data_IF_129744245516
#
_entry.id   IF_129744245516
#
_cell.length_a   1.000
_cell.length_b   1.000
_cell.length_c   1.000
_cell.angle_alpha   90.00
_cell.angle_beta   90.00
_cell.angle_gamma   90.00
#
_symmetry.space_group_name_H-M   'P 1'
#
loop_
_entity.id
_entity.type
_entity.pdbx_description
1 polymer ?
#
# COMPACT_ATOMS: atom_id res chain seq x y z
N UNK A 1 55.96 17.55 12.80
CA UNK A 1 56.01 18.44 13.82
C UNK A 1 55.01 18.94 14.07
N UNK A 2 53.74 19.19 15.17
CA UNK A 2 53.62 18.34 16.17
C UNK A 2 51.81 18.47 16.07
N UNK A 3 51.68 17.39 16.46
CA UNK A 3 50.53 17.05 17.85
C UNK A 3 49.83 17.86 18.64
N UNK A 4 49.23 17.55 19.52
CA UNK A 4 48.22 17.40 20.63
C UNK A 4 47.50 19.20 20.64
N UNK A 5 46.37 19.17 21.49
CA UNK A 5 45.86 18.53 22.21
C UNK A 5 44.26 18.93 22.28
N UNK A 6 43.70 18.02 23.69
CA UNK A 6 42.44 18.03 24.23
C UNK A 6 42.58 19.13 25.14
N UNK A 7 41.33 19.74 25.55
CA UNK A 7 40.85 20.23 27.06
C UNK A 7 39.45 20.18 26.86
N UNK A 8 38.68 19.85 27.60
CA UNK A 8 37.78 19.62 28.51
C UNK A 8 37.82 21.46 29.28
N UNK A 9 36.55 21.91 29.43
CA UNK A 9 35.84 22.14 30.64
C UNK A 9 34.70 22.05 31.48
N UNK A 10 34.75 22.58 32.79
CA UNK A 10 33.58 22.14 34.10
C UNK A 10 32.84 23.99 34.09
N UNK A 11 31.94 23.43 34.50
CA UNK A 11 31.28 25.05 35.40
C UNK A 11 30.12 24.71 35.97
N UNK A 12 30.82 25.18 37.18
CA UNK A 12 30.11 24.86 38.52
C UNK A 12 29.70 25.96 39.54
N UNK A 13 28.65 26.35 39.58
CA UNK A 13 28.41 27.70 40.44
C UNK A 13 26.95 27.84 41.64
N UNK A 14 26.52 26.66 42.05
CA UNK A 14 26.63 27.45 43.88
C UNK A 14 26.18 28.84 43.80
N UNK A 15 24.31 28.24 44.35
CA UNK A 15 23.79 28.86 45.43
C UNK A 15 23.51 30.59 45.99
N UNK A 16 21.98 30.68 45.98
CA UNK A 16 21.42 31.39 47.67
C UNK A 16 20.20 31.31 47.20
N UNK A 17 19.02 31.26 48.10
CA UNK A 17 19.63 30.88 50.20
C UNK A 17 17.85 30.72 50.40
N UNK A 18 17.88 30.73 51.61
CA UNK A 18 16.56 30.26 52.65
C UNK A 18 16.41 31.37 53.62
N UNK A 19 16.03 31.77 54.87
CA UNK A 19 14.49 30.64 55.29
C UNK A 19 13.50 31.66 55.82
N UNK A 20 12.28 30.83 56.18
CA UNK A 20 12.04 31.41 57.52
C UNK A 20 10.36 30.47 57.90
N UNK A 21 10.41 30.14 58.80
CA UNK A 21 9.02 29.48 59.71
C UNK A 21 7.70 30.32 60.46
N UNK A 22 6.98 29.67 60.02
CA UNK A 22 5.95 29.50 61.23
C UNK A 22 4.93 28.49 61.21
N UNK A 23 4.27 27.47 62.14
CA UNK A 23 3.37 27.26 62.40
C UNK A 23 1.65 27.33 63.07
N UNK A 24 1.14 26.35 62.70
CA UNK A 24 -0.13 26.52 63.47
C UNK A 24 -1.12 24.55 63.13
N UNK A 25 -1.24 24.55 64.75
CA UNK A 25 -1.55 23.11 64.59
C UNK A 25 -3.90 22.82 64.16
N UNK A 26 -4.28 21.52 64.31
CA UNK A 26 -5.80 21.22 64.52
C UNK A 26 -5.96 20.15 64.18
N UNK A 27 -6.53 19.91 65.54
CA UNK A 27 -6.94 18.02 65.43
C UNK A 27 -8.25 17.74 64.42
N UNK A 28 -8.30 16.70 64.16
CA UNK A 28 -9.67 15.39 63.88
C UNK A 28 -10.73 15.84 64.46
N UNK A 29 -12.18 15.41 63.19
CA UNK A 29 -13.32 15.16 63.58
C UNK A 29 -13.28 14.15 62.60
N UNK A 30 -14.95 13.60 63.08
CA UNK A 30 -15.73 12.44 62.29
C UNK A 30 -16.97 12.53 61.86
N UNK A 31 -16.64 12.27 60.20
CA UNK A 31 -17.51 12.27 59.27
C UNK A 31 -17.64 11.58 58.38
N UNK A 32 -16.71 10.54 57.99
CA UNK A 32 -16.88 8.93 57.06
C UNK A 32 -17.30 7.97 56.79
N UNK A 33 -18.15 7.76 57.10
CA UNK A 33 -18.31 6.35 57.46
C UNK A 33 -20.06 5.89 56.65
N UNK A 34 -20.70 6.58 56.56
CA UNK A 34 -21.85 6.19 55.89
C UNK A 34 -22.23 6.53 54.51
N UNK A 35 -21.22 6.92 53.88
CA UNK A 35 -21.22 7.26 52.17
C UNK A 35 -21.37 6.29 51.09
N UNK A 36 -20.45 5.24 51.93
CA UNK A 36 -19.73 4.38 51.03
C UNK A 36 -20.96 2.76 50.39
N UNK A 37 -21.40 2.44 51.64
CA UNK A 37 -22.52 1.54 50.80
C UNK A 37 -23.82 1.85 50.11
N UNK A 38 -23.63 2.97 49.53
CA UNK A 38 -24.51 3.53 48.68
C UNK A 38 -23.73 3.38 47.20
N UNK A 39 -23.03 3.08 47.00
CA UNK A 39 -22.11 3.21 45.67
C UNK A 39 -22.01 1.41 45.49
N UNK A 40 -21.53 0.62 46.28
CA UNK A 40 -21.60 -0.58 45.48
C UNK A 40 -22.40 -1.56 45.15
N UNK A 41 -23.69 -1.02 45.57
CA UNK A 41 -24.62 -1.27 44.77
C UNK A 41 -24.90 -1.03 44.02
N UNK A 42 -24.47 -0.99 43.01
CA UNK A 42 -24.89 0.06 41.39
C UNK A 42 -24.17 -0.33 40.54
N UNK A 43 -22.93 -1.39 40.68
CA UNK A 43 -21.98 -1.37 39.49
C UNK A 43 -22.22 -3.05 39.37
N UNK A 44 -23.49 -3.84 39.30
CA UNK A 44 -23.66 -4.98 39.15
C UNK A 44 -24.54 -5.21 38.59
N UNK A 45 -24.55 -4.65 37.30
CA UNK A 45 -25.70 -4.99 36.42
C UNK A 45 -25.38 -3.94 34.79
N UNK A 46 -23.90 -4.51 34.40
CA UNK A 46 -23.12 -4.26 33.41
C UNK A 46 -22.93 -6.08 32.63
N UNK A 47 -23.27 -6.95 32.06
CA UNK A 47 -22.79 -7.55 31.13
C UNK A 47 -21.31 -7.42 30.95
N UNK A 48 -20.19 -7.81 30.89
CA UNK A 48 -19.09 -7.30 30.18
C UNK A 48 -19.64 -7.47 28.62
N UNK A 49 -19.17 -6.41 28.46
CA UNK A 49 -19.24 -6.56 26.77
C UNK A 49 -18.38 -6.95 26.22
N UNK A 50 -18.68 -8.42 25.38
CA UNK A 50 -17.38 -9.50 25.09
C UNK A 50 -16.50 -8.85 24.13
N UNK A 51 -15.65 -7.97 24.74
CA UNK A 51 -14.20 -7.54 23.83
C UNK A 51 -13.27 -8.21 23.56
N UNK A 52 -13.84 -9.21 21.96
CA UNK A 52 -12.40 -9.81 21.45
C UNK A 52 -11.06 -8.73 20.89
N UNK A 53 -10.01 -9.32 21.57
CA UNK A 53 -8.90 -8.12 21.74
C UNK A 53 -8.72 -8.42 19.97
N UNK A 54 -7.97 -7.05 19.18
CA UNK A 54 -7.72 -7.22 17.77
C UNK A 54 -6.73 -8.56 17.28
N UNK A 55 -5.79 -8.59 18.70
CA UNK A 55 -4.80 -10.08 18.41
C UNK A 55 -5.44 -11.41 18.21
N UNK A 56 -6.65 -11.40 19.00
CA UNK A 56 -7.63 -12.46 18.76
C UNK A 56 -8.68 -12.82 17.67
N UNK A 57 -9.07 -11.78 17.06
CA UNK A 57 -9.58 -11.85 15.94
C UNK A 57 -8.46 -11.95 14.69
N UNK A 58 -7.89 -11.64 14.65
CA UNK A 58 -6.88 -10.94 13.85
C UNK A 58 -5.67 -12.81 13.40
N UNK A 59 -5.05 -13.16 14.68
CA UNK A 59 -5.03 -14.91 14.29
C UNK A 59 -6.34 -15.64 14.36
N UNK A 60 -7.68 -15.40 14.80
CA UNK A 60 -8.85 -16.34 14.40
C UNK A 60 -8.43 -16.29 13.49
N UNK A 61 -8.77 -15.23 12.22
CA UNK A 61 -9.15 -14.96 10.88
C UNK A 61 -8.17 -15.34 10.10
N UNK A 62 -6.99 -15.28 10.59
CA UNK A 62 -5.16 -15.53 9.64
C UNK A 62 -5.62 -17.32 9.60
N UNK A 63 -5.92 -17.59 10.57
CA UNK A 63 -5.33 -19.45 10.61
C UNK A 63 -7.33 -19.78 10.73
N UNK A 64 -8.62 -19.56 10.25
CA UNK A 64 -9.75 -19.81 9.94
C UNK A 64 -9.81 -20.63 8.60
N UNK A 65 -10.43 -21.87 9.03
CA UNK A 65 -10.93 -22.53 7.21
C UNK A 65 -12.25 -22.47 7.11
N UNK A 66 -13.00 -21.59 7.25
CA UNK A 66 -14.45 -21.26 6.97
C UNK A 66 -14.27 -19.90 5.91
N UNK A 67 -14.59 -20.56 5.10
CA UNK A 67 -14.51 -19.54 4.16
C UNK A 67 -15.46 -18.30 3.71
N UNK A 68 -16.64 -18.87 4.69
CA UNK A 68 -17.82 -17.94 5.07
C UNK A 68 -17.68 -16.49 6.13
N UNK A 69 -16.98 -16.89 6.99
CA UNK A 69 -16.23 -16.29 7.90
C UNK A 69 -14.93 -15.49 7.29
N UNK A 70 -14.42 -15.98 6.47
CA UNK A 70 -13.45 -15.06 5.84
C UNK A 70 -14.21 -14.13 4.84
N UNK A 71 -15.19 -13.98 4.22
CA UNK A 71 -16.29 -13.70 3.02
C UNK A 71 -16.70 -12.58 3.57
N UNK A 72 -17.45 -12.84 5.09
CA UNK A 72 -18.08 -11.80 5.61
C UNK A 72 -17.17 -10.59 6.50
N UNK A 73 -15.92 -10.87 6.34
CA UNK A 73 -14.78 -9.70 7.02
C UNK A 73 -14.21 -8.96 5.59
N UNK A 74 -14.27 -9.79 4.52
CA UNK A 74 -13.55 -9.04 3.18
C UNK A 74 -14.91 -8.23 2.61
N UNK A 75 -16.39 -8.98 2.87
CA UNK A 75 -17.16 -7.64 2.13
C UNK A 75 -17.52 -6.68 3.28
N UNK A 76 -17.09 -6.82 4.52
CA UNK A 76 -17.88 -5.29 5.60
C UNK A 76 -17.35 -4.53 4.75
N UNK A 77 -18.01 -3.50 5.07
CA UNK A 77 -18.25 -1.96 4.69
C UNK A 77 -16.95 -1.58 6.08
N UNK A 78 -16.37 -0.65 5.42
CA UNK A 78 -15.07 0.25 6.25
C UNK A 78 -15.78 1.09 7.07
N UNK A 79 -15.45 1.23 8.73
CA UNK A 79 -16.37 2.04 9.28
C UNK A 79 -15.85 3.61 8.28
N UNK A 80 -16.18 4.44 8.76
CA UNK A 80 -15.63 6.02 8.77
C UNK A 80 -14.46 6.15 9.32
N UNK A 81 -13.53 7.06 8.41
CA UNK A 81 -12.35 7.41 8.25
C UNK A 81 -12.03 8.20 9.87
N UNK A 82 -13.33 8.98 10.41
CA UNK A 82 -13.79 9.83 11.40
C UNK A 82 -12.52 8.88 12.48
N UNK A 83 -13.74 7.38 13.13
CA UNK A 83 -13.27 6.71 13.83
C UNK A 83 -12.09 6.31 13.20
N UNK A 84 -10.43 6.73 13.92
CA UNK A 84 -9.29 5.96 13.64
C UNK A 84 -9.47 4.65 14.26
N UNK A 85 -9.89 4.38 15.39
CA UNK A 85 -10.02 2.97 15.87
C UNK A 85 -10.54 2.47 15.03
N UNK A 86 -11.48 1.85 15.01
CA UNK A 86 -12.43 1.23 14.39
C UNK A 86 -11.87 0.82 12.90
N UNK A 87 -11.61 2.36 12.20
CA UNK A 87 -10.96 2.23 10.76
C UNK A 87 -9.36 1.07 10.96
N UNK A 88 -8.61 1.16 12.03
CA UNK A 88 -7.76 0.95 12.11
C UNK A 88 -7.81 -0.73 12.76
N UNK A 89 -8.70 -0.97 13.61
CA UNK A 89 -9.16 -2.08 13.26
C UNK A 89 -9.43 -3.06 12.02
N UNK A 90 -10.39 -2.91 11.62
CA UNK A 90 -10.72 -3.09 10.17
C UNK A 90 -9.54 -3.47 9.24
N UNK A 91 -9.11 -2.45 9.20
CA UNK A 91 -7.73 -3.04 8.00
C UNK A 91 -7.03 -3.78 8.48
N UNK A 92 -6.79 -3.93 9.61
CA UNK A 92 -6.02 -4.73 10.43
C UNK A 92 -6.61 -6.01 9.85
N UNK A 93 -8.01 -6.44 10.37
CA UNK A 93 -8.72 -7.53 9.60
C UNK A 93 -8.37 -8.13 8.43
N UNK A 94 -8.67 -6.77 7.41
CA UNK A 94 -8.62 -7.19 5.97
C UNK A 94 -7.47 -7.73 5.83
N UNK A 95 -6.30 -7.47 6.58
CA UNK A 95 -4.76 -7.84 6.01
C UNK A 95 -4.86 -9.45 6.79
N UNK A 96 -5.51 -10.00 7.72
CA UNK A 96 -5.63 -11.12 8.05
C UNK A 96 -5.95 -11.66 6.89
N UNK A 97 -7.29 -11.54 6.81
CA UNK A 97 -8.62 -12.20 5.09
C UNK A 97 -7.56 -12.18 4.31
N UNK A 98 -7.05 -10.88 4.00
CA UNK A 98 -5.94 -11.18 2.55
C UNK A 98 -4.80 -12.01 2.37
N UNK A 99 -4.01 -12.05 3.65
CA UNK A 99 -3.29 -13.41 3.73
C UNK A 99 -3.34 -14.82 4.12
N UNK A 100 -4.67 -14.87 3.85
CA UNK A 100 -5.48 -16.72 4.25
C UNK A 100 -5.68 -17.31 2.73
N UNK A 101 -5.16 -18.56 2.92
CA UNK A 101 -6.05 -19.20 1.73
C UNK A 101 -6.73 -19.81 1.21
N UNK A 102 -7.45 -19.76 2.73
CA UNK A 102 -8.94 -20.66 2.82
C UNK A 102 -10.24 -19.46 2.65
N UNK A 103 -9.63 -17.63 2.16
CA UNK A 103 -10.46 -16.69 1.87
C UNK A 103 -10.69 -16.92 0.32
N UNK A 104 -11.98 -17.30 -0.21
CA UNK A 104 -12.52 -17.61 -1.62
C UNK A 104 -11.56 -16.62 -2.50
N UNK A 105 -11.19 -17.09 -3.66
CA UNK A 105 -10.77 -16.18 -4.52
C UNK A 105 -11.87 -14.90 -5.36
N UNK A 106 -12.60 -14.73 -4.66
CA UNK A 106 -13.86 -14.02 -5.63
C UNK A 106 -13.64 -12.72 -4.44
N UNK A 107 -13.44 -13.24 -3.06
CA UNK A 107 -13.15 -12.18 -2.14
C UNK A 107 -11.70 -11.62 -2.32
N UNK A 108 -10.41 -12.42 -2.45
CA UNK A 108 -9.22 -12.00 -2.34
C UNK A 108 -9.35 -10.89 -3.92
N UNK A 109 -9.90 -11.60 -5.19
CA UNK A 109 -10.22 -10.63 -6.29
C UNK A 109 -10.74 -9.03 -5.99
N UNK A 110 -11.84 -9.17 -4.99
CA UNK A 110 -12.97 -7.97 -4.82
C UNK A 110 -11.73 -6.91 -3.71
N UNK A 111 -11.03 -7.70 -2.80
CA UNK A 111 -9.74 -7.25 -2.01
C UNK A 111 -8.79 -6.36 -2.79
N UNK A 112 -8.35 -7.30 -3.50
CA UNK A 112 -7.25 -6.41 -4.43
C UNK A 112 -7.63 -5.63 -5.67
N UNK A 113 -8.65 -5.62 -5.85
CA UNK A 113 -9.58 -4.46 -6.78
C UNK A 113 -9.56 -3.13 -5.89
N UNK A 114 -10.11 -3.26 -5.02
CA UNK A 114 -11.13 -2.17 -4.47
C UNK A 114 -10.14 -1.47 -2.81
N UNK A 115 -9.21 -2.37 -2.26
CA UNK A 115 -8.61 -1.58 -1.28
C UNK A 115 -7.41 -0.72 -1.43
N UNK A 116 -7.60 0.34 -0.91
CA UNK A 116 -6.57 1.31 -1.34
C UNK A 116 -5.24 1.36 -0.37
N UNK A 117 -5.12 -0.16 0.69
CA UNK A 117 -4.35 -0.21 1.86
C UNK A 117 -3.22 -1.40 1.29
N UNK A 118 -1.32 -0.72 1.12
CA UNK A 118 -0.80 -1.13 1.04
C UNK A 118 -0.38 -2.69 1.51
N UNK A 119 -0.92 -2.86 2.98
CA UNK A 119 -0.25 -4.19 3.52
C UNK A 119 -0.77 -5.40 3.47
N UNK A 120 -2.48 -4.83 2.77
CA UNK A 120 -3.65 -5.98 1.97
C UNK A 120 -2.98 -6.17 0.53
N UNK A 121 -2.36 -5.21 -0.35
CA UNK A 121 -2.23 -5.60 -1.83
C UNK A 121 -0.89 -6.29 -1.35
N UNK A 122 0.35 -5.87 -0.99
CA UNK A 122 1.28 -6.44 -1.03
C UNK A 122 1.22 -8.24 -0.69
N UNK A 123 0.13 -8.39 0.26
CA UNK A 123 -0.09 -10.25 0.34
C UNK A 123 -1.09 -10.30 -0.85
N UNK A 124 -1.99 -10.08 -1.52
CA UNK A 124 -2.55 -10.16 -2.54
C UNK A 124 -1.56 -10.62 -3.83
N UNK A 125 -0.42 -9.26 -3.97
CA UNK A 125 0.35 -9.38 -5.02
C UNK A 125 1.67 -10.67 -4.69
N UNK A 126 1.59 -11.81 -3.92
CA UNK A 126 2.23 -12.74 -3.60
C UNK A 126 1.04 -13.86 -3.49
N UNK A 127 0.05 -13.56 -4.16
CA UNK A 127 -1.53 -14.59 -4.20
C UNK A 127 -0.61 -15.72 -4.96
N UNK A 128 -0.87 -17.02 -4.84
CA UNK A 128 -0.60 -18.29 -5.95
C UNK A 128 -1.62 -17.67 -7.06
N UNK A 129 -2.66 -17.25 -6.75
CA UNK A 129 -4.01 -17.31 -8.00
C UNK A 129 -3.58 -15.91 -8.60
N UNK A 130 -3.20 -15.98 -10.44
CA UNK A 130 -2.85 -15.13 -11.00
C UNK A 130 -3.86 -14.02 -11.13
N UNK A 131 -5.41 -14.43 -11.15
CA UNK A 131 -6.47 -13.28 -11.14
C UNK A 131 -6.16 -12.27 -9.98
N UNK A 132 -5.89 -12.76 -8.66
CA UNK A 132 -5.80 -11.91 -7.54
C UNK A 132 -4.54 -11.14 -7.89
N UNK A 133 -3.87 -11.42 -8.20
CA UNK A 133 -2.53 -10.73 -8.88
C UNK A 133 -2.38 -9.53 -9.85
N UNK A 134 -3.12 -9.91 -10.63
CA UNK A 134 -3.60 -9.23 -11.98
C UNK A 134 -4.77 -8.19 -11.48
N UNK A 135 -5.51 -8.29 -10.68
CA UNK A 135 -6.50 -7.45 -9.82
C UNK A 135 -5.72 -6.61 -9.11
N UNK A 136 -4.41 -6.77 -8.19
CA UNK A 136 -3.59 -6.00 -7.70
C UNK A 136 -2.64 -5.11 -8.89
N UNK A 137 -2.68 -5.63 -9.79
CA UNK A 137 -1.78 -4.97 -11.07
C UNK A 137 -2.62 -3.84 -11.61
N UNK A 138 -3.59 -4.24 -11.63
CA UNK A 138 -5.06 -3.15 -12.33
C UNK A 138 -5.58 -1.66 -11.01
N UNK A 139 -5.08 -2.30 -9.79
CA UNK A 139 -5.90 -1.43 -8.81
C UNK A 139 -4.78 0.39 -8.77
N UNK A 140 -5.78 1.21 -9.02
CA UNK A 140 -5.52 2.68 -9.28
C UNK A 140 -4.74 3.48 -7.84
N UNK A 141 -4.91 2.63 -6.77
CA UNK A 141 -4.45 3.25 -5.24
C UNK A 141 -3.15 2.63 -5.34
N UNK A 142 -2.47 1.42 -6.00
CA UNK A 142 -1.29 0.70 -5.91
C UNK A 142 -0.24 2.13 -5.98
N UNK A 143 0.84 1.13 -5.54
CA UNK A 143 1.97 2.35 -5.09
C UNK A 143 3.14 1.99 -6.23
N UNK A 144 3.68 2.71 -7.19
CA UNK A 144 4.09 2.63 -8.26
C UNK A 144 5.76 1.50 -8.00
N UNK A 145 6.49 0.99 -6.89
CA UNK A 145 7.17 -0.19 -6.74
C UNK A 145 6.17 -1.48 -6.53
N UNK A 146 5.50 -1.06 -6.08
CA UNK A 146 4.15 -2.83 -6.23
C UNK A 146 3.96 -3.00 -7.40
N UNK A 147 3.30 -2.12 -8.07
CA UNK A 147 3.25 -2.29 -9.56
C UNK A 147 4.46 -2.79 -10.68
N UNK A 148 5.81 -2.05 -10.11
CA UNK A 148 6.99 -2.39 -10.52
C UNK A 148 8.03 -3.77 -10.26
N UNK A 149 7.35 -4.21 -9.01
CA UNK A 149 7.47 -5.73 -8.74
C UNK A 149 5.95 -6.72 -10.08
N UNK A 150 4.95 -6.88 -9.88
CA UNK A 150 4.01 -7.16 -10.98
C UNK A 150 4.31 -7.20 -12.68
N UNK A 151 4.96 -5.84 -13.04
CA UNK A 151 5.67 -5.69 -14.07
C UNK A 151 6.72 -6.95 -14.39
N UNK A 152 7.13 -7.76 -13.45
CA UNK A 152 8.02 -8.84 -13.36
C UNK A 152 7.14 -10.10 -13.06
N UNK A 153 6.04 -9.93 -12.87
CA UNK A 153 5.32 -11.04 -12.97
C UNK A 153 5.49 -12.36 -13.88
N UNK A 154 5.26 -13.31 -13.30
CA UNK A 154 5.68 -15.01 -14.39
C UNK A 154 4.90 -14.64 -15.51
N UNK A 155 3.32 -14.65 -14.90
CA UNK A 155 2.11 -14.88 -15.75
C UNK A 155 1.83 -13.57 -16.73
N UNK A 156 2.15 -13.72 -18.05
CA UNK A 156 1.97 -12.21 -19.02
C UNK A 156 0.96 -11.21 -18.47
N UNK A 157 -0.46 -12.38 -18.37
CA UNK A 157 -1.73 -11.54 -18.17
C UNK A 157 -1.64 -10.17 -16.77
N UNK A 158 -0.55 -10.48 -15.84
CA UNK A 158 -0.26 -9.82 -14.64
C UNK A 158 0.72 -8.60 -15.11
N UNK A 159 1.64 -8.69 -16.09
CA UNK A 159 2.45 -7.91 -16.37
C UNK A 159 2.12 -6.94 -17.64
N UNK A 160 1.41 -7.23 -18.44
CA UNK A 160 0.59 -6.65 -19.50
C UNK A 160 -0.45 -5.81 -18.20
N UNK A 161 -1.23 -6.09 -17.74
CA UNK A 161 -2.09 -5.30 -16.70
C UNK A 161 -1.37 -4.86 -16.24
N UNK A 162 -0.25 -4.57 -15.37
CA UNK A 162 0.67 -3.85 -14.48
C UNK A 162 1.32 -2.95 -15.55
N UNK A 163 1.64 -3.12 -16.88
CA UNK A 163 2.24 -2.01 -17.61
C UNK A 163 1.50 -0.84 -18.40
N UNK A 164 0.20 -1.60 -18.58
CA UNK A 164 -0.97 -0.36 -18.54
C UNK A 164 -1.47 0.39 -17.40
N UNK A 165 -0.79 0.20 -15.95
CA UNK A 165 -1.46 0.88 -15.36
C UNK A 165 -0.55 2.38 -15.02
N UNK A 166 -1.92 2.97 -14.47
CA UNK A 166 -1.09 4.48 -14.43
C UNK A 166 0.06 4.86 -13.47
N UNK A 167 0.38 4.13 -12.41
CA UNK A 167 1.18 3.90 -11.19
C UNK A 167 2.57 3.80 -11.89
N UNK A 168 2.37 3.11 -13.15
CA UNK A 168 3.45 2.55 -13.75
C UNK A 168 4.99 3.84 -14.34
N UNK A 169 6.11 3.48 -13.67
CA UNK A 169 6.87 4.68 -14.12
C UNK A 169 7.20 4.23 -15.66
N UNK A 170 7.43 5.64 -16.69
CA UNK A 170 7.70 5.59 -17.66
C UNK A 170 9.53 4.70 -17.64
N UNK A 171 9.95 4.13 -17.27
CA UNK A 171 11.44 3.41 -17.10
C UNK A 171 10.66 1.88 -16.90
N UNK A 172 9.98 1.30 -16.21
CA UNK A 172 8.94 0.21 -15.99
C UNK A 172 8.40 -0.05 -17.39
N UNK A 173 7.82 1.04 -18.06
CA UNK A 173 7.20 0.91 -19.13
C UNK A 173 7.77 0.72 -20.55
N UNK A 174 9.22 1.53 -20.57
CA UNK A 174 10.14 1.15 -20.99
C UNK A 174 10.99 -0.46 -21.30
N UNK A 175 11.41 -1.32 -19.86
CA UNK A 175 11.97 -2.53 -19.52
C UNK A 175 10.96 -3.10 -20.15
N UNK A 176 9.29 -2.74 -19.81
CA UNK A 176 8.39 -4.24 -20.90
C UNK A 176 8.52 -3.92 -22.08
N UNK A 177 8.64 -2.44 -23.03
CA UNK A 177 8.28 -2.24 -24.28
C UNK A 177 9.77 -3.11 -25.24
N UNK A 178 10.77 -3.33 -24.19
CA UNK A 178 11.73 -4.17 -24.94
C UNK A 178 11.87 -5.22 -24.38
N UNK A 179 11.26 -5.77 -23.77
CA UNK A 179 11.09 -7.57 -23.22
C UNK A 179 10.46 -8.25 -24.84
N UNK A 180 11.35 -9.42 -25.13
CA UNK A 180 10.89 -9.88 -26.53
C UNK A 180 9.43 -10.74 -26.12
N UNK A 181 9.67 -11.17 -25.19
CA UNK A 181 7.83 -11.32 -24.79
C UNK A 181 6.30 -10.64 -24.74
N UNK A 182 7.12 -9.90 -24.61
CA UNK A 182 5.37 -8.70 -24.60
C UNK A 182 4.55 -9.34 -25.54
N UNK A 183 3.42 -8.62 -25.36
CA UNK A 183 1.87 -9.14 -26.51
C UNK A 183 2.10 -8.30 -27.10
N UNK A 184 1.59 -8.54 -28.31
CA UNK A 184 1.32 -7.24 -29.06
C UNK A 184 -0.14 -5.96 -28.97
N UNK A 185 -0.42 -6.39 -27.94
CA UNK A 185 -1.65 -5.84 -27.80
C UNK A 185 -1.22 -5.11 -26.74
N UNK A 186 -0.07 -4.99 -25.25
CA UNK A 186 0.36 -4.45 -24.87
C UNK A 186 1.39 -3.81 -25.05
N UNK A 187 2.10 -4.14 -26.26
CA UNK A 187 2.79 -3.21 -27.37
C UNK A 187 2.10 -2.34 -28.03
N UNK A 188 0.90 -2.30 -28.22
CA UNK A 188 -0.08 -1.73 -29.46
C UNK A 188 -0.08 -0.52 -28.06
N UNK A 189 -0.92 -0.72 -26.78
CA UNK A 189 -0.94 0.20 -25.69
C UNK A 189 0.32 1.25 -25.42
N UNK A 190 1.48 0.68 -25.22
CA UNK A 190 2.58 1.29 -24.92
C UNK A 190 3.06 2.32 -26.49
N UNK A 191 2.64 1.57 -27.60
CA UNK A 191 2.73 2.21 -28.57
C UNK A 191 2.34 3.72 -29.29
N UNK A 192 1.09 3.79 -28.39
CA UNK A 192 0.37 5.69 -28.13
C UNK A 192 0.66 6.34 -27.06
N UNK A 193 1.38 5.87 -26.12
CA UNK A 193 1.59 7.04 -25.04
C UNK A 193 1.96 8.14 -25.26
N UNK A 194 1.86 9.27 -25.16
CA UNK A 194 2.03 10.47 -25.34
C UNK A 194 1.64 11.44 -26.74
N UNK A 195 1.25 10.31 -27.33
CA UNK A 195 0.46 10.95 -28.67
C UNK A 195 -1.03 11.11 -28.79
N UNK A 196 -1.57 9.56 -28.31
CA UNK A 196 -3.35 9.73 -28.34
C UNK A 196 -3.76 8.97 -26.80
N UNK A 197 -2.73 9.05 -25.76
CA UNK A 197 -2.92 8.40 -24.14
C UNK A 197 -2.10 9.48 -23.53
N UNK A 198 -2.51 9.82 -22.60
CA UNK A 198 -1.81 10.43 -21.32
C UNK A 198 -1.17 11.95 -22.09
N UNK A 199 -1.97 12.75 -22.20
CA UNK A 199 -1.81 13.90 -22.39
C UNK A 199 -1.09 14.74 -21.41
N UNK A 200 0.42 15.52 -22.14
CA UNK A 200 0.78 16.15 -20.80
C UNK A 200 1.84 15.07 -20.60
N UNK A 201 2.12 13.92 -20.99
CA UNK A 201 3.40 13.59 -20.66
C UNK A 201 4.87 13.47 -21.25
N UNK A 202 5.83 13.09 -20.72
CA UNK A 202 6.95 14.41 -20.81
C UNK A 202 7.55 13.51 -22.15
N UNK A 203 7.30 14.27 -23.48
CA UNK A 203 7.56 13.89 -24.90
C UNK A 203 8.81 12.93 -25.30
N UNK A 204 9.88 13.12 -24.63
CA UNK A 204 11.29 12.43 -24.44
C UNK A 204 10.95 10.95 -23.59
N UNK A 205 10.43 10.54 -22.82
CA UNK A 205 10.46 9.37 -22.20
C UNK A 205 9.28 8.86 -22.53
N UNK A 206 8.05 9.65 -23.27
CA UNK A 206 6.97 8.82 -24.03
C UNK A 206 7.56 8.40 -25.13
N UNK A 207 7.96 9.11 -25.92
CA UNK A 207 9.32 8.91 -27.60
C UNK A 207 10.61 7.27 -26.95
N UNK A 208 11.02 7.33 -26.00
CA UNK A 208 11.76 6.31 -25.87
C UNK A 208 11.01 4.83 -25.84
N UNK A 209 10.02 5.53 -25.11
CA UNK A 209 8.95 3.92 -25.05
C UNK A 209 8.28 3.77 -26.28
N UNK A 210 7.62 4.47 -27.11
CA UNK A 210 7.72 4.28 -28.23
C UNK A 210 8.79 3.76 -29.30
N UNK A 211 9.62 4.29 -29.08
CA UNK A 211 10.87 3.98 -29.81
C UNK A 211 11.39 2.22 -29.67
N UNK A 212 11.13 1.91 -28.44
CA UNK A 212 11.23 0.33 -27.77
C UNK A 212 10.47 -0.23 -28.65
N UNK A 213 8.73 -0.05 -28.54
CA UNK A 213 7.96 -0.77 -29.45
C UNK A 213 8.26 -0.99 -30.96
N UNK A 214 8.76 0.06 -31.43
CA UNK A 214 9.35 0.43 -32.50
C UNK A 214 10.00 -0.74 -33.05
N UNK A 215 11.13 -1.15 -32.12
CA UNK A 215 12.03 -2.27 -32.20
C UNK A 215 11.88 -3.60 -31.91
N UNK A 216 10.60 -3.72 -31.25
CA UNK A 216 10.07 -5.13 -30.65
C UNK A 216 9.74 -6.08 -31.75
N UNK A 217 10.56 -6.61 -31.40
CA UNK A 217 9.74 -8.40 -32.27
C UNK A 217 8.23 -8.67 -32.49
N UNK A 218 7.92 -8.16 -31.20
CA UNK A 218 6.12 -8.79 -31.38
C UNK A 218 5.41 -7.45 -31.66
N UNK A 219 5.54 -6.63 -32.01
CA UNK A 219 5.21 -5.35 -32.99
C UNK A 219 4.55 -5.90 -33.64
N UNK A 220 3.23 -5.47 -33.62
CA UNK A 220 2.16 -5.63 -34.84
C UNK A 220 2.57 -4.84 -36.11
N UNK A 221 2.43 -5.42 -37.21
CA UNK A 221 3.38 -4.35 -38.76
C UNK A 221 1.29 -3.20 -38.12
N UNK A 222 0.50 -3.68 -37.96
CA UNK A 222 -0.61 -2.16 -37.79
C UNK A 222 0.07 -0.89 -37.05
N UNK A 223 1.08 -1.12 -35.63
CA UNK A 223 1.48 -0.35 -35.18
C UNK A 223 2.75 0.02 -35.52
N UNK A 224 3.43 -0.66 -36.36
CA UNK A 224 4.55 -0.47 -37.39
C UNK A 224 4.18 0.73 -38.25
N UNK A 225 3.40 0.55 -38.86
CA UNK A 225 2.71 1.46 -39.93
C UNK A 225 2.47 2.82 -39.42
N UNK A 226 2.31 2.46 -37.93
CA UNK A 226 1.56 4.12 -37.09
C UNK A 226 3.12 4.84 -36.72
N UNK A 227 3.33 4.08 -36.27
CA UNK A 227 4.62 4.43 -35.61
C UNK A 227 6.33 4.87 -36.74
N UNK A 228 5.53 4.40 -37.85
CA UNK A 228 5.98 5.01 -38.96
C UNK A 228 5.71 6.59 -39.28
N UNK A 229 4.85 7.11 -38.97
CA UNK A 229 4.43 8.74 -38.80
C UNK A 229 4.31 9.12 -37.59
N UNK A 230 5.53 8.96 -36.80
CA UNK A 230 5.25 8.90 -35.36
C UNK A 230 5.94 10.48 -35.07
N UNK A 231 5.27 11.40 -34.33
CA UNK A 231 5.73 12.87 -34.18
C UNK A 231 7.85 12.42 -33.98
N UNK A 232 8.04 12.10 -33.56
CA UNK A 232 9.46 11.68 -33.42
C UNK A 232 10.36 11.08 -34.40
N UNK A 233 11.14 11.85 -34.44
CA UNK A 233 12.15 11.19 -35.50
C UNK A 233 12.94 9.62 -35.63
N UNK A 234 13.29 9.53 -33.99
CA UNK A 234 13.87 8.49 -33.93
C UNK A 234 12.84 7.79 -33.83
N UNK A 235 11.89 7.77 -33.77
CA UNK A 235 10.60 6.11 -33.32
C UNK A 235 10.61 5.99 -35.15
N UNK A 236 10.14 7.13 -36.08
CA UNK A 236 10.55 6.76 -37.54
C UNK A 236 11.39 5.97 -38.10
N UNK A 237 12.89 6.54 -37.47
CA UNK A 237 14.05 5.67 -37.68
C UNK A 237 14.19 4.05 -37.40
N UNK A 238 13.62 4.15 -36.23
CA UNK A 238 13.74 2.44 -35.23
C UNK A 238 12.60 1.67 -36.03
N UNK A 239 11.92 2.33 -36.57
CA UNK A 239 10.83 1.46 -37.92
C UNK A 239 11.59 1.34 -38.90
N UNK A 240 12.02 1.99 -39.72
CA UNK A 240 13.03 2.08 -40.85
C UNK A 240 14.00 1.33 -40.81
N UNK A 241 14.40 1.23 -39.64
CA UNK A 241 15.85 -0.21 -39.22
C UNK A 241 15.27 -1.70 -39.25
N UNK A 242 13.95 -1.47 -39.40
CA UNK A 242 13.58 -2.90 -39.20
C UNK A 242 13.03 -3.97 -40.34
N UNK A 243 13.30 -2.87 -41.96
CA UNK A 243 12.83 -3.26 -43.18
C UNK A 243 14.03 -3.54 -43.87
#
# INVERSE_FOLDING_TARGET
MTKLGIMTDENTTTQRTQPTEAATEAAIDTGAQQRDQGAQAAAESAAPVDFEPLTATYERLRHSTDPAELSEFARRPLPDRADQAAFSRATALLEAVAGNPHTPVADRVFLADTMPFPNVLVKLSEDPEPSVRQAVAANGDDKNWLVGRLTKDPVPAVRDTALKNKRTSWKMRLEGAQDPTADAETLDFLGVLGTESEEGAPAVLSSMVRRAVALNPNTSEAMLAKLANDPSAEVRHAVESRR
#
